data_IF_435051900364
#
_entry.id   IF_435051900364
#
_cell.length_a   1.000
_cell.length_b   1.000
_cell.length_c   1.000
_cell.angle_alpha   90.00
_cell.angle_beta   90.00
_cell.angle_gamma   90.00
#
_symmetry.space_group_name_H-M   'P 1'
#
loop_
_entity.id
_entity.type
_entity.pdbx_description
1 polymer ?
#
# COMPACT_ATOMS: atom_id res chain seq x y z
N UNK A 1 67.94 45.48 13.79
CA UNK A 1 67.64 45.20 12.38
C UNK A 1 66.46 44.14 12.33
N UNK A 2 65.40 44.86 11.64
CA UNK A 2 64.03 44.18 11.40
C UNK A 2 63.78 43.16 10.08
N UNK A 3 63.56 42.13 10.36
CA UNK A 3 63.26 41.37 9.49
C UNK A 3 62.03 41.20 9.58
N UNK A 4 60.72 41.54 8.48
CA UNK A 4 59.64 41.18 8.27
C UNK A 4 59.62 39.47 7.50
N UNK A 5 59.14 39.30 8.13
CA UNK A 5 58.75 37.85 7.11
C UNK A 5 57.32 37.82 6.45
N UNK A 6 57.27 37.42 5.22
CA UNK A 6 56.02 37.44 3.98
C UNK A 6 55.65 36.04 4.86
N UNK A 7 54.84 36.46 5.68
CA UNK A 7 53.56 35.15 5.53
C UNK A 7 52.45 35.09 4.08
N UNK A 8 52.60 34.08 3.50
CA UNK A 8 52.10 33.41 2.61
C UNK A 8 50.69 32.83 3.02
N UNK A 9 49.58 33.41 2.72
CA UNK A 9 48.46 33.13 3.24
C UNK A 9 48.33 32.27 1.34
N UNK A 10 48.47 30.72 1.81
CA UNK A 10 48.19 30.18 1.19
C UNK A 10 46.50 29.90 0.97
N UNK A 11 45.87 30.52 0.19
CA UNK A 11 44.21 29.95 0.42
C UNK A 11 43.26 28.68 -0.16
N UNK A 12 43.79 28.27 0.19
CA UNK A 12 43.42 26.37 -0.70
C UNK A 12 41.38 26.98 -0.16
N UNK A 13 40.83 27.20 -1.82
CA UNK A 13 39.86 27.19 -1.70
C UNK A 13 39.06 25.23 -1.95
N UNK A 14 38.78 24.82 -0.93
CA UNK A 14 38.00 23.91 -0.98
C UNK A 14 37.00 24.50 -1.65
N UNK A 15 36.45 23.67 -2.57
CA UNK A 15 35.08 23.79 -3.64
C UNK A 15 34.23 22.85 -3.02
N UNK A 16 33.42 23.03 -2.37
CA UNK A 16 32.39 22.19 -2.17
C UNK A 16 31.60 21.68 -3.53
N UNK A 17 32.12 20.94 -3.67
CA UNK A 17 30.98 20.02 -4.91
C UNK A 17 29.39 19.59 -3.91
N UNK A 18 28.33 20.51 -3.77
CA UNK A 18 27.27 20.03 -3.81
C UNK A 18 26.72 19.35 -4.51
N UNK A 19 27.33 17.95 -4.23
CA UNK A 19 26.39 16.46 -4.56
C UNK A 19 25.16 16.72 -4.42
N UNK A 20 24.40 17.00 -5.36
CA UNK A 20 22.90 16.97 -5.36
C UNK A 20 22.80 15.59 -5.49
N UNK A 21 22.76 14.92 -4.46
CA UNK A 21 21.74 13.30 -4.27
C UNK A 21 20.64 13.20 -4.73
N UNK A 22 20.27 13.43 -5.99
CA UNK A 22 19.02 12.62 -6.18
C UNK A 22 18.70 11.40 -6.11
N UNK A 23 18.30 11.25 -4.46
CA UNK A 23 17.76 9.97 -3.83
C UNK A 23 16.24 9.65 -4.96
N UNK A 24 16.23 8.58 -5.25
CA UNK A 24 15.34 7.92 -5.93
C UNK A 24 13.62 8.61 -5.83
N UNK A 25 13.11 9.05 -6.64
CA UNK A 25 11.88 9.62 -6.29
C UNK A 25 10.95 8.88 -5.43
N UNK A 26 11.01 9.07 -4.26
CA UNK A 26 9.56 8.57 -3.38
C UNK A 26 8.45 8.40 -4.43
N UNK A 27 7.74 7.51 -5.33
CA UNK A 27 6.27 7.57 -6.06
C UNK A 27 5.65 7.55 -4.64
N UNK A 28 5.02 8.91 -4.44
CA UNK A 28 4.05 8.84 -3.45
C UNK A 28 2.53 8.31 -4.00
N UNK A 29 2.53 6.71 -3.35
CA UNK A 29 2.03 6.51 -3.61
C UNK A 29 0.49 6.65 -2.89
N UNK A 30 -0.58 6.69 -3.29
CA UNK A 30 -1.77 7.01 -2.90
C UNK A 30 -2.45 5.83 -2.27
N UNK A 31 -3.20 5.77 -1.25
CA UNK A 31 -3.26 4.55 -0.13
C UNK A 31 -5.12 5.36 0.37
N UNK A 32 -5.61 4.36 -0.43
CA UNK A 32 -6.74 4.22 -0.31
C UNK A 32 -7.54 3.18 0.74
N UNK A 33 -8.08 3.97 2.14
CA UNK A 33 -8.55 2.78 2.79
C UNK A 33 -9.85 2.24 2.82
N UNK A 34 -10.30 0.91 2.80
CA UNK A 34 -11.44 0.11 3.35
C UNK A 34 -11.89 -0.18 4.27
N UNK A 35 -12.57 0.47 4.99
CA UNK A 35 -12.82 -0.31 6.24
C UNK A 35 -13.74 -1.04 6.64
N UNK A 36 -13.43 -2.06 7.49
CA UNK A 36 -14.64 -3.01 8.07
C UNK A 36 -14.82 -2.92 9.09
N UNK A 37 -16.35 -2.54 9.85
CA UNK A 37 -16.69 -1.77 11.07
C UNK A 37 -18.23 -3.05 11.15
N UNK A 38 -19.22 -2.49 11.80
CA UNK A 38 -20.61 -2.58 11.72
C UNK A 38 -20.80 -2.81 9.71
N UNK A 39 -20.13 -2.29 8.99
CA UNK A 39 -20.57 -2.40 7.50
C UNK A 39 -19.39 -2.47 6.46
N UNK A 40 -19.05 -2.58 5.37
CA UNK A 40 -18.10 -1.91 4.75
C UNK A 40 -18.00 -1.09 4.06
N UNK A 41 -17.01 0.25 4.25
CA UNK A 41 -16.95 1.47 3.70
C UNK A 41 -15.57 1.81 2.93
N UNK A 42 -16.00 2.19 1.96
CA UNK A 42 -16.99 2.30 0.85
C UNK A 42 -17.65 0.95 0.10
N UNK A 43 -18.87 1.08 -0.32
CA UNK A 43 -19.02 -0.29 -1.11
C UNK A 43 -18.77 -0.27 -2.90
N UNK A 44 -18.36 0.77 -3.13
CA UNK A 44 -17.17 1.23 -4.63
C UNK A 44 -16.49 1.74 -4.36
N UNK A 45 -14.93 1.28 -4.31
CA UNK A 45 -14.07 2.78 -4.35
C UNK A 45 -13.66 2.51 -5.57
N UNK A 46 -12.93 4.05 -6.15
CA UNK A 46 -12.14 4.47 -7.26
C UNK A 46 -11.14 4.22 -6.91
N UNK A 47 -10.40 3.58 -7.34
CA UNK A 47 -8.81 3.89 -7.44
C UNK A 47 -8.09 3.97 -9.01
N UNK A 48 -6.81 4.47 -9.06
CA UNK A 48 -5.96 4.76 -9.89
C UNK A 48 -5.19 3.55 -10.43
N UNK A 49 -4.61 3.58 -11.42
CA UNK A 49 -3.33 2.62 -11.27
C UNK A 49 -1.93 3.31 -10.47
N UNK A 50 -1.19 2.47 -9.85
CA UNK A 50 -0.47 2.54 -8.93
C UNK A 50 -0.71 3.09 -7.18
N UNK A 51 -2.49 3.20 -7.01
CA UNK A 51 -2.69 3.60 -5.63
C UNK A 51 -2.53 2.11 -5.20
N UNK A 52 -2.61 2.15 -3.61
CA UNK A 52 -2.95 1.52 -2.34
C UNK A 52 -3.99 0.92 -2.19
N UNK A 53 -4.47 0.28 -2.38
CA UNK A 53 -6.27 -0.37 -1.52
C UNK A 53 -5.63 -0.92 -0.36
N UNK A 54 -6.37 -0.51 0.52
CA UNK A 54 -6.17 -1.12 2.28
C UNK A 54 -7.46 -1.57 2.93
N UNK A 55 -7.63 -2.77 2.99
CA UNK A 55 -8.49 -3.29 4.44
C UNK A 55 -8.20 -2.89 5.29
N UNK A 56 -9.09 -2.40 6.48
CA UNK A 56 -8.60 -2.40 7.63
C UNK A 56 -9.83 -3.29 8.34
N UNK A 57 -9.15 -3.75 9.67
CA UNK A 57 -10.31 -4.55 10.65
C UNK A 57 -10.75 -3.48 11.45
N UNK A 58 -11.51 -2.29 11.65
CA UNK A 58 -12.37 -1.91 12.82
C UNK A 58 -13.00 -2.51 13.75
N UNK A 59 -13.41 -3.93 13.41
CA UNK A 59 -13.95 -4.94 14.23
C UNK A 59 -12.98 -5.35 15.74
N UNK A 60 -13.51 -5.98 16.94
CA UNK A 60 -13.23 -6.86 17.99
C UNK A 60 -12.92 -8.17 17.22
N UNK A 61 -13.60 -8.62 16.43
CA UNK A 61 -13.41 -10.09 15.85
C UNK A 61 -12.56 -10.18 14.29
N UNK A 62 -12.17 -11.35 14.51
CA UNK A 62 -11.03 -11.49 13.00
C UNK A 62 -12.15 -11.53 11.72
N UNK A 63 -12.09 -11.09 11.12
CA UNK A 63 -13.04 -10.79 9.50
C UNK A 63 -12.22 -11.59 8.24
N UNK A 64 -13.03 -11.85 7.20
CA UNK A 64 -12.37 -12.80 6.42
C UNK A 64 -13.15 -11.94 5.04
N UNK A 65 -11.83 -11.84 4.15
CA UNK A 65 -12.17 -10.74 2.76
C UNK A 65 -12.08 -12.17 1.98
N UNK A 66 -13.21 -12.25 0.70
CA UNK A 66 -12.99 -13.16 -0.27
C UNK A 66 -12.79 -12.35 -1.80
N UNK A 67 -11.99 -12.68 -2.82
CA UNK A 67 -11.41 -11.86 -3.73
C UNK A 67 -12.04 -12.65 -4.69
N UNK A 68 -12.86 -12.02 -6.03
CA UNK A 68 -13.96 -13.16 -6.93
C UNK A 68 -12.83 -13.04 -8.17
N UNK A 69 -12.37 -12.27 -7.83
CA UNK A 69 -11.38 -12.16 -9.10
C UNK A 69 -10.27 -11.34 -9.39
N UNK A 70 -9.22 -11.81 -8.29
CA UNK A 70 -7.38 -11.01 -8.04
C UNK A 70 -6.88 -11.11 -8.87
N UNK A 71 -7.56 -12.23 -10.15
CA UNK A 71 -5.62 -12.80 -10.82
C UNK A 71 -5.44 -12.02 -12.19
N UNK A 72 -6.40 -10.80 -12.16
CA UNK A 72 -6.85 -10.22 -13.22
C UNK A 72 -5.86 -9.07 -13.20
N UNK A 73 -5.79 -8.71 -11.79
CA UNK A 73 -5.25 -7.29 -11.37
C UNK A 73 -4.29 -7.10 -10.76
N UNK A 74 -3.16 -8.10 -10.81
CA UNK A 74 -2.19 -8.50 -9.96
C UNK A 74 -1.04 -7.30 -10.43
N UNK A 75 -0.21 -6.71 -8.81
CA UNK A 75 0.69 -6.06 -9.36
C UNK A 75 1.44 -7.09 -8.25
N UNK A 76 2.85 -7.57 -8.25
CA UNK A 76 3.26 -8.25 -7.33
C UNK A 76 4.33 -7.06 -6.20
N UNK A 77 4.15 -5.88 -6.41
CA UNK A 77 4.88 -5.19 -6.30
C UNK A 77 4.45 -4.42 -4.97
N UNK A 78 3.73 -4.63 -4.09
CA UNK A 78 2.13 -4.58 -2.78
C UNK A 78 1.90 -5.36 -2.80
N UNK A 79 1.59 -6.23 -2.36
CA UNK A 79 0.84 -7.29 -1.32
C UNK A 79 0.89 -7.84 0.22
N UNK A 80 0.71 -6.91 0.75
CA UNK A 80 0.42 -6.88 2.01
C UNK A 80 -0.14 -7.90 2.77
N UNK A 81 -0.11 -8.95 3.36
CA UNK A 81 -0.50 -9.99 4.19
C UNK A 81 -1.47 -10.91 3.44
N UNK A 82 -1.30 -10.75 1.96
CA UNK A 82 -2.30 -11.83 0.92
C UNK A 82 -1.51 -12.52 0.03
N UNK A 83 -0.11 -12.34 0.51
CA UNK A 83 0.83 -13.96 -0.22
C UNK A 83 1.12 -14.80 1.19
N UNK A 84 0.63 -16.12 0.46
CA UNK A 84 1.33 -17.31 1.56
C UNK A 84 2.45 -17.49 1.54
N UNK A 85 2.75 -18.24 2.28
CA UNK A 85 4.89 -18.50 2.19
C UNK A 85 5.48 -18.71 0.78
N UNK A 86 4.65 -19.25 0.25
CA UNK A 86 5.20 -20.03 -1.08
C UNK A 86 4.95 -19.02 -2.20
N UNK A 87 4.90 -17.60 -1.65
CA UNK A 87 4.54 -16.48 -2.80
C UNK A 87 3.58 -16.22 -3.43
N UNK A 88 2.47 -17.51 -2.89
CA UNK A 88 1.17 -17.50 -4.20
C UNK A 88 -0.19 -16.20 -3.51
N UNK A 89 -0.68 -15.48 -3.99
CA UNK A 89 -1.94 -15.01 -3.47
C UNK A 89 -3.26 -15.53 -3.26
N UNK A 90 -3.03 -15.10 -2.13
CA UNK A 90 -4.35 -15.86 -1.38
C UNK A 90 -6.15 -15.12 -1.81
N UNK A 91 -7.12 -16.08 -2.67
CA UNK A 91 -8.33 -15.54 -2.79
C UNK A 91 -9.07 -14.86 -1.74
N UNK A 92 -8.68 -15.94 -0.45
CA UNK A 92 -9.65 -15.74 0.84
C UNK A 92 -8.53 -15.46 1.97
N UNK A 93 -8.81 -14.25 2.68
CA UNK A 93 -7.73 -13.93 3.81
C UNK A 93 -8.68 -13.63 5.03
N UNK A 94 -7.30 -14.14 6.45
CA UNK A 94 -8.35 -13.52 7.64
C UNK A 94 -7.69 -12.29 8.07
N UNK A 95 -8.41 -11.29 8.56
CA UNK A 95 -7.78 -9.86 9.13
C UNK A 95 -7.77 -10.12 10.33
N UNK A 96 -7.22 -10.48 11.07
CA UNK A 96 -7.34 -10.11 12.23
C UNK A 96 -7.61 -8.68 13.12
N UNK A 97 -8.32 -8.48 14.36
CA UNK A 97 -8.75 -7.38 15.05
C UNK A 97 -7.75 -6.10 14.65
N UNK A 98 -8.20 -5.10 14.35
CA UNK A 98 -7.27 -3.61 13.55
C UNK A 98 -5.88 -3.78 12.70
N UNK A 99 -5.82 -5.13 12.37
CA UNK A 99 -4.89 -5.35 11.22
C UNK A 99 -5.35 -4.53 9.86
N UNK A 100 -4.84 -4.75 8.78
CA UNK A 100 -4.68 -5.07 7.08
C UNK A 100 -4.41 -5.28 6.49
N UNK A 101 -4.90 -5.47 5.55
CA UNK A 101 -3.88 -5.89 4.10
C UNK A 101 -4.18 -4.77 3.11
N UNK A 102 -3.13 -5.36 2.31
CA UNK A 102 -2.82 -4.20 0.87
C UNK A 102 -2.83 -5.04 -0.58
N UNK A 103 -3.03 -3.87 -1.26
CA UNK A 103 -3.01 -5.07 -2.67
C UNK A 103 -2.91 -2.87 -3.43
N UNK A 104 -2.07 -3.32 -4.33
CA UNK A 104 -1.42 -2.40 -5.31
C UNK A 104 -2.14 -2.93 -6.73
N UNK A 105 -2.54 -1.80 -7.66
CA UNK A 105 -3.04 -2.01 -9.15
C UNK A 105 -2.45 -1.26 -10.10
N UNK A 106 -1.69 -2.05 -11.11
CA UNK A 106 -1.10 -1.76 -12.16
C UNK A 106 -2.00 -1.57 -13.83
N UNK A 107 -3.23 -2.35 -13.34
CA UNK A 107 -4.15 -2.22 -14.47
C UNK A 107 -4.93 -1.60 -14.11
N UNK A 108 -5.78 -1.35 -15.20
CA UNK A 108 -7.50 -0.73 -14.99
C UNK A 108 -8.33 -2.26 -14.75
N UNK A 109 -9.48 -1.95 -14.22
CA UNK A 109 -10.56 -2.85 -14.03
C UNK A 109 -11.58 -3.11 -12.46
N UNK A 110 -12.16 -3.73 -12.44
CA UNK A 110 -12.96 -4.03 -11.58
C UNK A 110 -12.36 -4.98 -10.57
N UNK A 111 -12.17 -5.16 -9.60
CA UNK A 111 -12.17 -6.08 -8.41
C UNK A 111 -12.87 -6.04 -7.49
N UNK A 112 -13.58 -7.57 -7.86
CA UNK A 112 -14.74 -7.61 -6.68
C UNK A 112 -14.51 -8.64 -5.50
N UNK A 113 -15.39 -8.64 -4.06
CA UNK A 113 -14.69 -8.93 -2.93
C UNK A 113 -16.28 -9.12 -2.12
N UNK A 114 -16.39 -9.75 -1.11
CA UNK A 114 -16.75 -10.44 -0.33
C UNK A 114 -16.24 -10.35 1.03
N UNK A 115 -17.07 -9.54 2.15
CA UNK A 115 -16.62 -9.43 3.57
C UNK A 115 -17.60 -10.40 4.17
N UNK A 116 -16.84 -11.37 5.19
CA UNK A 116 -17.22 -12.20 5.85
C UNK A 116 -17.13 -12.36 7.58
N UNK A 117 -18.27 -11.22 8.12
CA UNK A 117 -17.94 -10.14 9.83
C UNK A 117 -17.44 -11.03 10.91
N UNK A 118 -17.41 -12.20 10.63
CA UNK A 118 -16.67 -13.40 11.53
C UNK A 118 -16.14 -14.49 11.06
N UNK A 119 -14.98 -14.25 10.95
CA UNK A 119 -14.14 -15.40 10.38
C UNK A 119 -14.44 -16.34 10.72
N UNK A 120 -14.54 -17.08 12.23
CA UNK A 120 -14.71 -18.16 12.89
C UNK A 120 -16.67 -18.50 12.26
N UNK A 121 -17.30 -17.86 12.15
CA UNK A 121 -18.76 -18.42 11.87
C UNK A 121 -18.60 -18.25 9.95
N UNK A 122 -18.47 -18.88 9.06
CA UNK A 122 -18.45 -19.16 7.90
C UNK A 122 -19.80 -18.88 7.01
N UNK A 123 -20.68 -19.76 8.28
CA UNK A 123 -22.19 -19.70 7.85
C UNK A 123 -23.45 -18.03 8.19
N UNK A 124 -22.34 -17.10 8.87
CA UNK A 124 -22.57 -16.22 9.40
C UNK A 124 -22.91 -14.87 8.25
N UNK A 125 -22.95 -13.55 8.60
CA UNK A 125 -23.22 -12.54 7.87
C UNK A 125 -22.27 -12.15 6.96
N UNK A 126 -22.71 -12.30 5.53
CA UNK A 126 -21.80 -11.31 4.87
C UNK A 126 -22.31 -10.44 4.23
N UNK A 127 -21.18 -9.54 3.47
CA UNK A 127 -21.43 -8.45 3.08
C UNK A 127 -22.18 -8.57 1.84
N UNK A 128 -22.66 -7.51 1.02
CA UNK A 128 -22.72 -7.51 -0.09
C UNK A 128 -21.57 -7.86 -1.27
N UNK A 129 -21.75 -7.54 -2.73
CA UNK A 129 -20.59 -7.77 -3.52
C UNK A 129 -20.07 -6.21 -3.29
N UNK A 130 -18.73 -6.05 -3.28
CA UNK A 130 -18.34 -4.75 -3.10
C UNK A 130 -17.46 -4.57 -4.12
N UNK A 131 -16.47 -3.61 -4.40
CA UNK A 131 -16.07 -3.11 -6.30
C UNK A 131 -15.03 -2.40 -5.51
N UNK A 132 -13.72 -2.62 -5.90
CA UNK A 132 -13.12 -1.54 -6.45
C UNK A 132 -13.07 -1.26 -7.64
N UNK A 133 -12.96 -0.08 -8.35
CA UNK A 133 -13.17 -0.12 -9.64
C UNK A 133 -11.63 1.15 -9.90
N UNK A 134 -10.68 0.27 -10.67
CA UNK A 134 -9.19 1.05 -11.05
C UNK A 134 -10.07 1.58 -12.44
N UNK A 135 -9.93 2.80 -12.65
CA UNK A 135 -9.57 3.59 -13.99
C UNK A 135 -8.12 4.35 -14.49
N UNK A 136 -7.68 4.39 -15.19
CA UNK A 136 -6.90 5.34 -15.83
C UNK A 136 -7.48 6.36 -15.77
N UNK A 137 -6.62 7.29 -16.00
CA UNK A 137 -6.67 8.96 -15.49
C UNK A 137 -6.79 9.36 -17.26
#
# INVERSE_FOLDING_TARGET
MTRIGANLCLTISLGLAAACGHGPAETTRTVRTVEISNQVSPHVMYASPGDEVRWMNARSNPVRVGFLNLRLLEDPQCQEGIVNFFGQVNDLITIAPGESISLCFNRTGDLRYNVWFDADDPKGEISPTLTISVRGG
#
